data_IF_504775485376
#
_entry.id   IF_504775485376
#
_cell.length_a   1.000
_cell.length_b   1.000
_cell.length_c   1.000
_cell.angle_alpha   90.00
_cell.angle_beta   90.00
_cell.angle_gamma   90.00
#
_symmetry.space_group_name_H-M   'P 1'
#
loop_
_entity.id
_entity.type
_entity.pdbx_description
1 polymer ?
#
# COMPACT_ATOMS: atom_id res chain seq x y z
N UNK A 1 -29.56 21.93 -6.54
CA UNK A 1 -29.65 22.69 -5.40
C UNK A 1 -28.35 22.40 -4.80
N UNK A 2 -28.25 23.13 -4.09
CA UNK A 2 -26.63 23.23 -3.47
C UNK A 2 -27.05 22.91 -1.99
N UNK A 3 -25.95 21.93 -1.27
CA UNK A 3 -26.98 21.61 0.10
C UNK A 3 -26.43 22.95 1.04
N UNK A 4 -26.68 23.76 1.80
CA UNK A 4 -26.33 24.41 2.71
C UNK A 4 -26.59 24.25 3.84
N UNK A 5 -24.99 24.41 4.59
CA UNK A 5 -25.47 24.18 6.36
C UNK A 5 -26.53 24.59 7.13
N UNK A 6 -27.50 24.37 7.85
CA UNK A 6 -28.45 24.76 8.92
C UNK A 6 -27.84 25.95 9.33
N UNK A 7 -28.62 26.98 10.16
CA UNK A 7 -28.06 27.82 10.86
C UNK A 7 -27.26 27.56 11.78
N UNK A 8 -27.54 26.49 12.86
CA UNK A 8 -27.21 25.57 13.95
C UNK A 8 -25.97 24.71 13.98
N UNK A 9 -25.58 24.44 12.56
CA UNK A 9 -24.72 23.16 12.59
C UNK A 9 -23.20 23.38 12.53
N UNK A 10 -22.92 22.84 13.34
CA UNK A 10 -21.02 22.83 13.66
C UNK A 10 -20.64 23.04 12.43
N UNK A 11 -19.57 23.49 11.64
CA UNK A 11 -18.79 23.19 10.90
C UNK A 11 -17.44 23.55 11.24
N UNK A 12 -16.69 21.77 11.04
CA UNK A 12 -15.34 21.70 11.47
C UNK A 12 -14.25 21.88 10.27
N UNK A 13 -13.30 22.39 10.78
CA UNK A 13 -12.50 22.57 9.61
C UNK A 13 -11.23 21.18 9.69
N UNK A 14 -10.97 20.68 8.20
CA UNK A 14 -9.67 19.55 8.08
C UNK A 14 -9.20 20.13 7.27
N UNK A 15 -7.46 20.52 7.20
CA UNK A 15 -6.95 21.33 6.59
C UNK A 15 -7.78 22.57 5.37
N UNK A 16 -7.49 22.09 4.54
CA UNK A 16 -7.91 22.82 3.82
C UNK A 16 -9.70 22.86 3.22
N UNK A 17 -10.30 22.21 4.03
CA UNK A 17 -11.67 21.96 3.74
C UNK A 17 -12.43 21.92 5.16
N UNK A 18 -13.39 22.58 4.65
CA UNK A 18 -14.82 22.86 6.22
C UNK A 18 -15.77 21.41 5.73
N UNK A 19 -16.35 20.76 6.75
CA UNK A 19 -17.09 19.78 6.56
C UNK A 19 -17.84 20.06 8.10
N UNK A 20 -19.16 19.75 7.33
CA UNK A 20 -20.62 19.48 8.29
C UNK A 20 -21.02 18.18 8.23
N UNK A 21 -22.25 17.89 8.90
CA UNK A 21 -23.31 17.22 8.96
C UNK A 21 -24.54 17.52 8.91
N UNK A 22 -25.48 17.01 8.52
CA UNK A 22 -26.91 17.15 8.72
C UNK A 22 -27.56 15.59 8.08
N UNK A 23 -28.52 15.64 9.27
CA UNK A 23 -29.29 14.17 9.16
C UNK A 23 -28.57 12.97 8.41
N UNK A 24 -27.31 12.74 9.30
CA UNK A 24 -26.19 11.32 8.82
C UNK A 24 -25.78 11.57 7.60
N UNK A 25 -26.04 12.71 6.71
CA UNK A 25 -25.50 12.91 5.49
C UNK A 25 -23.68 14.05 5.66
N UNK A 26 -22.74 13.48 5.28
CA UNK A 26 -21.56 14.82 5.45
C UNK A 26 -21.33 15.45 3.91
N UNK A 27 -20.89 17.05 4.60
CA UNK A 27 -20.76 17.77 3.53
C UNK A 27 -19.35 18.15 3.90
N UNK A 28 -18.72 18.70 2.28
CA UNK A 28 -17.50 19.08 2.30
C UNK A 28 -17.58 20.43 1.15
N UNK A 29 -16.55 21.38 1.67
CA UNK A 29 -16.04 22.58 0.68
C UNK A 29 -14.80 22.61 1.41
N UNK A 30 -13.95 22.83 -0.09
CA UNK A 30 -13.00 24.12 0.34
C UNK A 30 -12.85 25.45 0.70
N UNK A 31 -12.29 25.47 1.76
CA UNK A 31 -11.89 26.87 1.94
C UNK A 31 -12.26 27.72 1.41
N UNK A 32 -12.89 28.82 1.35
CA UNK A 32 -13.02 29.79 0.17
C UNK A 32 -13.86 29.39 -1.01
N UNK A 33 -14.58 28.54 -0.92
CA UNK A 33 -15.84 27.61 -1.78
C UNK A 33 -17.40 28.29 -0.94
N UNK A 34 -18.21 28.20 -2.08
CA UNK A 34 -19.50 28.45 -1.62
C UNK A 34 -19.88 27.43 -1.84
N UNK A 35 -19.47 26.22 -2.87
CA UNK A 35 -20.55 24.96 -3.12
C UNK A 35 -19.58 23.83 -1.93
N UNK A 36 -21.15 23.26 -1.69
CA UNK A 36 -20.52 22.09 -0.70
C UNK A 36 -21.48 20.85 -1.56
N UNK A 37 -20.32 19.94 -1.31
CA UNK A 37 -20.40 18.40 -2.00
C UNK A 37 -20.65 17.88 -0.95
N UNK A 38 -21.46 16.77 -1.30
CA UNK A 38 -22.16 15.58 0.26
C UNK A 38 -20.50 14.32 -0.36
N UNK A 39 -20.01 14.13 0.75
CA UNK A 39 -19.39 12.86 0.78
C UNK A 39 -19.75 12.20 2.26
N UNK A 40 -19.67 10.84 1.76
CA UNK A 40 -19.55 9.70 2.55
C UNK A 40 -18.71 9.74 3.84
N UNK A 41 -18.73 10.29 4.83
CA UNK A 41 -17.40 9.86 5.25
C UNK A 41 -17.66 8.41 5.98
N UNK A 42 -16.92 7.37 5.37
CA UNK A 42 -16.66 6.16 5.63
C UNK A 42 -16.13 6.25 7.16
N UNK A 43 -16.96 6.59 8.04
CA UNK A 43 -17.03 5.96 9.50
C UNK A 43 -16.80 4.64 9.33
N UNK A 44 -15.74 3.84 9.26
CA UNK A 44 -15.13 2.43 9.44
C UNK A 44 -15.89 1.79 10.41
N UNK A 45 -17.81 1.86 10.67
CA UNK A 45 -17.91 0.52 10.34
C UNK A 45 -17.13 -0.53 9.80
N UNK A 46 -16.27 -1.21 10.47
CA UNK A 46 -15.57 -2.61 9.63
C UNK A 46 -16.35 -3.14 9.13
N UNK A 47 -17.21 -3.30 7.75
CA UNK A 47 -17.37 -3.99 7.34
C UNK A 47 -16.73 -5.46 7.09
N UNK A 48 -16.73 -6.79 7.00
CA UNK A 48 -15.96 -7.92 7.10
C UNK A 48 -15.53 -7.24 6.08
N UNK A 49 -15.22 -6.69 4.86
CA UNK A 49 -14.70 -5.51 3.69
C UNK A 49 -14.03 -4.77 3.86
N UNK A 50 -13.67 -3.95 5.58
CA UNK A 50 -12.59 -3.03 5.60
C UNK A 50 -11.27 -4.17 5.16
N UNK A 51 -11.56 -5.48 5.53
CA UNK A 51 -10.08 -6.36 5.04
C UNK A 51 -10.32 -6.49 3.17
N UNK A 52 -10.97 -5.86 2.42
CA UNK A 52 -11.50 -6.23 1.38
C UNK A 52 -10.67 -4.44 0.62
N UNK A 53 -9.49 -4.36 0.76
CA UNK A 53 -8.93 -4.21 -0.79
C UNK A 53 -7.83 -5.63 -0.51
N UNK A 54 -7.77 -6.52 -0.72
CA UNK A 54 -6.84 -7.31 -0.70
C UNK A 54 -5.42 -7.53 -0.47
N UNK A 55 -5.15 -7.39 0.55
CA UNK A 55 -3.68 -6.31 0.64
C UNK A 55 -2.51 -6.78 -0.53
N UNK A 56 -1.65 -5.89 -0.44
CA UNK A 56 -0.56 -6.14 -1.50
C UNK A 56 0.69 -6.97 -0.74
N UNK A 57 1.04 -8.23 -1.06
CA UNK A 57 2.17 -8.94 -0.71
C UNK A 57 3.24 -8.75 -1.42
N UNK A 58 4.69 -8.56 -0.85
CA UNK A 58 5.56 -9.51 -1.44
C UNK A 58 5.99 -10.08 -0.74
N UNK A 59 6.11 -11.34 -1.92
CA UNK A 59 6.60 -12.99 -1.37
C UNK A 59 7.86 -13.61 -2.08
N UNK A 60 8.63 -13.64 -1.18
CA UNK A 60 9.93 -14.74 -1.86
C UNK A 60 9.30 -15.81 -2.63
N UNK A 61 9.56 -16.16 -3.53
CA UNK A 61 9.11 -17.31 -4.25
C UNK A 61 10.71 -18.13 -4.26
N UNK A 62 10.66 -19.60 -4.26
CA UNK A 62 11.25 -20.47 -4.77
C UNK A 62 11.47 -21.50 -5.37
N UNK A 63 11.73 -21.69 -6.31
CA UNK A 63 11.52 -22.60 -7.86
C UNK A 63 12.16 -23.46 -7.89
N UNK A 64 12.64 -24.65 -8.26
CA UNK A 64 13.24 -26.19 -8.47
C UNK A 64 13.58 -25.61 -9.99
N UNK A 65 15.30 -25.15 -9.93
CA UNK A 65 15.50 -25.37 -11.32
C UNK A 65 16.32 -26.78 -11.72
N UNK A 66 17.35 -26.68 -11.58
CA UNK A 66 17.98 -28.11 -12.84
C UNK A 66 18.07 -29.34 -11.74
N UNK A 67 18.46 -30.29 -11.94
CA UNK A 67 18.69 -31.39 -10.70
C UNK A 67 20.60 -31.03 -10.54
N UNK A 68 21.18 -30.99 -9.62
CA UNK A 68 22.23 -30.69 -8.72
C UNK A 68 22.32 -29.15 -8.74
N UNK A 69 21.41 -28.21 -9.53
CA UNK A 69 22.02 -26.81 -9.43
C UNK A 69 20.69 -26.50 -8.21
N UNK A 70 21.24 -25.18 -7.68
CA UNK A 70 20.58 -24.11 -6.93
C UNK A 70 19.44 -23.47 -7.13
N UNK A 71 18.33 -23.71 -6.62
CA UNK A 71 16.71 -22.96 -6.69
C UNK A 71 16.92 -21.79 -7.19
N UNK A 72 15.82 -22.08 -7.86
CA UNK A 72 15.65 -20.31 -8.57
C UNK A 72 15.14 -19.56 -7.58
N UNK A 73 15.19 -18.25 -7.23
CA UNK A 73 14.57 -17.49 -6.46
C UNK A 73 13.95 -16.56 -7.03
N UNK A 74 12.76 -15.58 -7.02
CA UNK A 74 12.29 -14.89 -7.38
C UNK A 74 11.01 -14.09 -6.22
N UNK A 75 10.70 -12.54 -6.65
CA UNK A 75 9.52 -11.99 -5.75
C UNK A 75 8.94 -11.97 -6.70
N UNK A 76 7.57 -12.24 -5.94
CA UNK A 76 5.83 -12.31 -6.43
C UNK A 76 5.59 -11.27 -5.75
N UNK A 77 5.14 -10.35 -6.44
CA UNK A 77 3.92 -9.66 -5.70
C UNK A 77 2.35 -9.64 -6.24
N UNK A 78 1.78 -9.46 -5.48
CA UNK A 78 0.28 -10.28 -5.16
C UNK A 78 -0.47 -9.68 -4.61
N UNK A 79 -1.59 -9.93 -5.00
CA UNK A 79 -3.13 -9.75 -3.89
C UNK A 79 -3.41 -11.15 -3.17
N UNK A 80 -4.06 -11.78 -1.74
CA UNK A 80 -4.80 -12.77 -1.59
C UNK A 80 -5.96 -13.23 -2.96
N UNK A 81 -4.88 -14.58 -2.68
CA UNK A 81 -6.23 -15.48 -3.84
C UNK A 81 -5.93 -14.68 -5.27
N UNK A 82 -5.32 -13.75 -5.46
CA UNK A 82 -4.96 -13.46 -7.26
C UNK A 82 -3.62 -13.28 -7.79
N UNK A 83 -3.72 -13.44 -8.77
CA UNK A 83 -2.49 -13.41 -9.82
C UNK A 83 -1.67 -12.56 -9.57
N UNK A 84 -0.16 -12.42 -9.54
CA UNK A 84 0.67 -11.35 -9.52
C UNK A 84 2.02 -11.24 -10.28
N UNK A 85 2.33 -10.41 -10.34
CA UNK A 85 3.93 -10.34 -10.90
C UNK A 85 5.14 -10.82 -9.92
N UNK A 86 5.63 -11.15 -10.74
CA UNK A 86 7.27 -11.83 -10.97
C UNK A 86 7.97 -11.04 -11.29
N UNK A 87 9.56 -10.82 -10.10
CA UNK A 87 10.45 -10.01 -10.39
C UNK A 87 11.50 -10.91 -10.18
N UNK A 88 12.35 -11.13 -11.55
CA UNK A 88 13.48 -12.23 -11.08
C UNK A 88 14.71 -12.11 -11.75
N UNK A 89 15.85 -12.61 -11.57
CA UNK A 89 16.86 -12.39 -12.57
C UNK A 89 17.28 -14.10 -13.56
N UNK A 90 17.36 -13.95 -14.61
CA UNK A 90 17.09 -14.91 -15.89
C UNK A 90 18.71 -14.88 -16.67
N UNK A 91 18.90 -15.80 -16.58
CA UNK A 91 20.41 -16.39 -17.69
C UNK A 91 21.43 -17.43 -17.18
N UNK A 92 22.49 -17.12 -17.46
CA UNK A 92 23.60 -18.36 -16.81
C UNK A 92 24.26 -17.10 -15.88
N UNK A 93 25.06 -18.24 -14.69
CA UNK A 93 26.23 -17.48 -13.73
C UNK A 93 26.71 -16.34 -14.57
N UNK A 94 27.22 -15.81 -15.78
CA UNK A 94 28.35 -14.57 -16.42
C UNK A 94 27.34 -13.89 -16.92
N UNK A 95 26.17 -14.30 -17.30
CA UNK A 95 24.89 -13.80 -18.32
C UNK A 95 23.62 -13.38 -17.72
N UNK A 96 23.92 -13.12 -16.06
CA UNK A 96 22.30 -12.79 -15.47
C UNK A 96 22.00 -11.42 -15.83
N UNK A 97 20.70 -11.80 -15.96
CA UNK A 97 19.77 -10.17 -16.72
C UNK A 97 18.28 -10.02 -15.82
N UNK A 98 17.93 -9.08 -15.13
CA UNK A 98 16.84 -8.79 -14.58
C UNK A 98 15.57 -9.04 -15.66
N UNK A 99 14.57 -9.46 -15.35
CA UNK A 99 13.47 -9.97 -16.22
C UNK A 99 12.09 -9.92 -14.89
N UNK A 100 11.19 -9.39 -15.49
CA UNK A 100 9.56 -9.50 -14.96
C UNK A 100 8.84 -10.42 -15.50
N UNK A 101 7.95 -10.84 -15.19
CA UNK A 101 6.92 -11.85 -15.89
C UNK A 101 5.83 -10.54 -16.79
N UNK A 102 6.14 -10.47 -18.28
CA UNK A 102 5.38 -9.82 -19.16
C UNK A 102 3.55 -9.48 -18.99
N UNK A 103 3.18 -10.39 -18.11
CA UNK A 103 1.77 -10.78 -17.41
C UNK A 103 1.64 -11.27 -16.36
N UNK A 104 0.64 -11.28 -15.21
CA UNK A 104 0.07 -11.53 -13.78
C UNK A 104 0.18 -12.85 -14.00
N UNK A 105 0.80 -13.78 -13.19
CA UNK A 105 1.08 -15.33 -13.24
C UNK A 105 0.58 -15.91 -12.15
N UNK A 106 -0.46 -16.90 -12.29
CA UNK A 106 -0.50 -17.70 -10.81
C UNK A 106 1.59 -18.71 -10.46
N UNK A 107 2.02 -18.64 -9.90
CA UNK A 107 3.50 -18.76 -9.26
C UNK A 107 3.02 -20.24 -8.89
N UNK A 108 2.24 -20.29 -8.05
CA UNK A 108 1.98 -21.40 -7.02
C UNK A 108 1.67 -22.53 -7.80
N UNK A 109 0.91 -22.31 -9.04
CA UNK A 109 0.36 -23.63 -9.76
C UNK A 109 2.03 -23.93 -11.13
N UNK A 110 2.90 -23.66 -10.80
CA UNK A 110 4.32 -23.84 -11.11
C UNK A 110 4.65 -24.90 -10.85
N UNK A 111 4.88 -26.18 -12.16
CA UNK A 111 5.84 -27.26 -11.91
C UNK A 111 7.30 -27.36 -11.00
N UNK A 112 7.57 -26.22 -10.89
CA UNK A 112 9.17 -26.23 -10.42
C UNK A 112 8.45 -25.31 -8.93
N UNK A 113 7.72 -24.70 -8.55
CA UNK A 113 7.50 -24.79 -7.52
C UNK A 113 7.42 -25.19 -6.19
N UNK A 114 8.49 -24.16 -4.84
CA UNK A 114 8.62 -24.96 -3.76
C UNK A 114 7.76 -24.74 -2.46
N UNK A 115 8.18 -23.58 -2.40
CA UNK A 115 7.54 -22.36 -1.52
C UNK A 115 7.46 -21.05 -1.78
N UNK A 116 6.44 -20.47 -0.71
CA UNK A 116 6.03 -19.09 -0.96
C UNK A 116 6.78 -18.57 0.66
N UNK A 117 7.24 -17.25 0.83
CA UNK A 117 7.48 -16.75 2.20
C UNK A 117 6.91 -15.38 2.04
N UNK A 118 5.81 -15.13 2.50
CA UNK A 118 4.80 -13.84 2.21
C UNK A 118 5.17 -12.78 4.05
N UNK A 119 4.88 -11.48 3.18
CA UNK A 119 5.02 -10.47 4.25
C UNK A 119 3.52 -9.10 4.40
N UNK A 120 2.65 -9.25 4.54
CA UNK A 120 2.03 -8.25 5.04
C UNK A 120 2.34 -6.75 4.99
N UNK A 121 2.22 -5.87 4.16
CA UNK A 121 2.86 -4.25 4.69
C UNK A 121 1.49 -3.53 4.83
N UNK A 122 0.80 -3.20 6.14
CA UNK A 122 -0.40 -2.26 6.56
C UNK A 122 -0.08 -1.20 6.51
N UNK A 123 -1.16 -0.06 5.72
CA UNK A 123 -0.85 1.21 5.98
C UNK A 123 -1.39 2.20 7.79
N UNK A 124 -1.07 3.24 7.99
CA UNK A 124 -1.29 3.96 8.53
C UNK A 124 -2.56 4.23 8.89
N UNK A 125 -3.10 4.24 10.69
CA UNK A 125 -4.56 5.20 10.42
C UNK A 125 -4.31 5.36 11.90
N UNK A 126 -5.02 6.56 11.64
CA UNK A 126 -5.33 7.38 13.03
C UNK A 126 -6.66 7.69 13.11
N UNK A 127 -7.59 7.02 14.67
CA UNK A 127 -8.79 7.50 14.57
C UNK A 127 -9.18 9.23 15.11
N UNK A 128 -8.48 9.81 14.82
CA UNK A 128 -8.33 11.30 14.97
C UNK A 128 -7.32 12.48 14.33
N UNK A 129 -7.30 13.37 13.38
CA UNK A 129 -6.52 13.99 13.35
C UNK A 129 -5.13 14.33 14.52
N UNK A 130 -5.81 14.47 15.69
CA UNK A 130 -4.77 14.75 17.01
C UNK A 130 -4.15 13.49 17.11
N UNK A 131 -4.47 12.61 16.58
CA UNK A 131 -3.76 10.59 16.69
C UNK A 131 -3.13 10.44 15.69
N UNK A 132 -2.53 11.35 14.77
CA UNK A 132 -1.93 11.25 13.24
C UNK A 132 -0.52 11.11 14.13
N UNK A 133 0.52 9.78 13.92
CA UNK A 133 1.45 9.54 14.49
C UNK A 133 2.37 9.72 13.13
N UNK A 134 1.86 9.26 12.19
CA UNK A 134 2.34 8.71 10.50
C UNK A 134 1.44 9.31 9.60
N UNK A 135 2.44 9.47 8.35
CA UNK A 135 1.61 9.70 7.05
C UNK A 135 1.83 8.33 5.99
N UNK A 136 1.41 8.96 4.91
CA UNK A 136 1.54 7.79 3.84
C UNK A 136 3.47 7.94 3.68
N UNK A 137 4.01 8.82 3.58
CA UNK A 137 5.59 9.23 3.48
C UNK A 137 6.09 8.00 4.42
N UNK A 138 6.28 8.49 6.27
CA UNK A 138 6.32 7.47 6.81
C UNK A 138 6.22 5.84 6.94
N UNK A 139 5.06 5.61 6.42
CA UNK A 139 5.08 4.13 6.09
C UNK A 139 5.68 3.25 4.87
N UNK A 140 5.82 4.56 3.90
CA UNK A 140 7.13 4.30 2.93
C UNK A 140 8.39 3.91 3.30
N UNK A 141 9.03 4.68 4.21
CA UNK A 141 10.34 4.82 4.95
C UNK A 141 9.93 3.09 5.90
N UNK A 142 9.26 2.98 6.71
CA UNK A 142 9.31 1.62 7.40
C UNK A 142 9.43 0.41 6.30
N UNK A 143 8.55 0.48 5.37
CA UNK A 143 8.86 -0.45 3.91
C UNK A 143 10.64 -1.06 3.81
N UNK A 144 11.42 0.12 3.49
CA UNK A 144 12.23 0.35 2.84
C UNK A 144 13.14 0.26 3.52
N UNK A 145 13.28 0.43 5.17
CA UNK A 145 14.20 0.34 6.34
C UNK A 145 14.41 -1.13 6.79
N UNK A 146 12.72 -2.12 6.64
CA UNK A 146 12.91 -3.53 6.40
C UNK A 146 13.67 -3.91 5.48
N UNK A 147 13.38 -3.42 4.02
CA UNK A 147 14.54 -4.09 3.02
C UNK A 147 15.93 -4.30 2.96
N UNK A 148 16.03 -2.89 3.56
CA UNK A 148 17.70 -3.03 4.34
C UNK A 148 18.21 -3.40 5.21
N UNK A 149 17.04 -3.52 5.97
CA UNK A 149 18.01 -4.74 7.25
C UNK A 149 17.80 -6.36 6.39
N UNK A 150 17.44 -6.64 5.91
CA UNK A 150 17.39 -7.91 4.91
C UNK A 150 18.73 -7.94 3.87
N UNK A 151 19.54 -7.13 3.56
CA UNK A 151 19.94 -6.67 2.14
C UNK A 151 19.72 -6.58 1.57
N UNK A 152 18.24 -6.65 0.53
CA UNK A 152 17.50 -6.31 -0.50
C UNK A 152 17.66 -5.02 -1.06
N UNK A 153 17.62 -3.51 -0.64
CA UNK A 153 18.01 -2.28 -0.57
C UNK A 153 18.73 -2.05 -0.53
N UNK A 154 19.72 -1.36 -0.85
CA UNK A 154 21.32 -0.49 0.04
C UNK A 154 20.79 0.85 0.72
N UNK A 155 21.29 0.69 2.32
CA UNK A 155 21.36 1.72 2.80
C UNK A 155 21.15 2.97 2.03
N UNK A 156 21.40 3.48 1.10
CA UNK A 156 21.30 4.77 0.78
C UNK A 156 20.15 5.28 0.29
N UNK A 157 19.65 3.96 -0.48
CA UNK A 157 18.09 4.27 -0.74
C UNK A 157 16.97 4.68 0.34
N UNK A 158 17.36 4.19 1.61
CA UNK A 158 16.60 4.10 3.08
C UNK A 158 16.82 5.93 2.76
N UNK A 159 18.67 6.27 3.45
CA UNK A 159 18.74 7.84 3.49
C UNK A 159 18.07 8.53 2.57
N UNK A 160 17.93 8.61 1.32
CA UNK A 160 17.26 9.16 0.71
C UNK A 160 15.76 9.04 0.84
N UNK A 161 15.09 8.51 0.99
CA UNK A 161 14.14 8.15 1.64
C UNK A 161 13.80 8.83 2.84
N UNK A 162 14.19 8.94 3.97
CA UNK A 162 14.40 9.72 4.97
C UNK A 162 14.23 11.34 4.75
N UNK A 163 15.44 11.42 3.38
CA UNK A 163 16.08 12.87 3.63
C UNK A 163 14.22 13.86 2.86
N UNK A 164 13.32 13.27 2.06
CA UNK A 164 12.10 13.68 1.19
C UNK A 164 11.07 13.66 2.39
N UNK A 165 11.50 13.22 3.71
CA UNK A 165 9.83 13.13 4.48
C UNK A 165 9.51 14.60 4.97
N UNK A 166 8.45 14.99 4.93
CA UNK A 166 7.57 16.19 5.32
C UNK A 166 7.70 16.01 6.68
N UNK A 167 6.78 17.09 7.75
CA UNK A 167 6.57 16.86 8.97
C UNK A 167 4.73 16.57 8.47
N UNK A 168 4.82 15.56 9.77
CA UNK A 168 3.23 15.01 9.99
C UNK A 168 2.63 16.06 10.36
#
# INVERSE_FOLDING_TARGET
MSAQPPPITPIKRIGLREVYEDSGRHFQRRIGTEQWTEFHPRVAEIPPSAAADDPLYISLVREKHGEGEPNHWSFFVHREKQDGWLYQVTGDAECMQYAHSPESVNIVNSEAFLDIYHRRLLPPRAESRALVTENCQGWVVRVISRLVERGIVQEQKLEMARSMLEPV
#
